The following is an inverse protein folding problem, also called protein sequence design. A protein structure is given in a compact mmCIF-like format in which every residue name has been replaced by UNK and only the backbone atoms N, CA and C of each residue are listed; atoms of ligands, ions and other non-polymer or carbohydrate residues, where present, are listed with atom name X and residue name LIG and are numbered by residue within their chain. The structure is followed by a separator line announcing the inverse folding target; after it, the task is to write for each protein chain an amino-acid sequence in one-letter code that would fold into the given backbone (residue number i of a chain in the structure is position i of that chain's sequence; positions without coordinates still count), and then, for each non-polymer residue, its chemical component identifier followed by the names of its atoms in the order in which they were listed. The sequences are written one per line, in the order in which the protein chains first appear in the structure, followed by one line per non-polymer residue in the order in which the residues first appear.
data_IF_389863872855
#
_entry.id   IF_389863872855
#
_cell.length_a   1.000
_cell.length_b   1.000
_cell.length_c   1.000
_cell.angle_alpha   90.00
_cell.angle_beta   90.00
_cell.angle_gamma   90.00
#
_symmetry.space_group_name_H-M   'P 1'
#
loop_
_entity.id
_entity.type
_entity.pdbx_description
1 polymer ?
#
# COMPACT_ATOMS: atom_id res chain seq x y z
N UNK A 1 -9.67 -20.89 10.63
CA UNK A 1 -7.78 -20.65 9.71
C UNK A 1 -7.59 -19.21 9.90
N UNK A 2 -6.43 -18.56 10.16
CA UNK A 2 -5.97 -17.41 9.94
C UNK A 2 -5.02 -16.56 8.86
N UNK A 3 -5.27 -15.52 8.51
CA UNK A 3 -4.65 -14.56 7.39
C UNK A 3 -3.65 -13.80 7.89
N UNK A 4 -2.87 -13.65 6.46
CA UNK A 4 -1.85 -12.10 6.99
C UNK A 4 -2.83 -10.71 5.91
N UNK A 5 -2.68 -9.85 6.89
CA UNK A 5 -3.04 -8.81 5.69
C UNK A 5 -2.35 -7.89 5.21
N UNK A 6 -1.95 -7.70 3.89
CA UNK A 6 -0.80 -6.87 3.43
C UNK A 6 -1.62 -5.84 3.51
N UNK A 7 -1.43 -4.26 4.38
CA UNK A 7 -1.91 -2.84 3.97
C UNK A 7 -1.44 -2.48 2.76
N UNK A 8 -2.14 -2.07 2.14
CA UNK A 8 -1.46 -1.29 0.74
C UNK A 8 -1.94 0.10 0.84
N UNK A 9 -0.71 1.40 0.85
CA UNK A 9 -0.94 2.46 1.34
C UNK A 9 -0.30 3.41 -0.19
N UNK A 10 0.74 3.77 -0.29
CA UNK A 10 1.18 5.11 -1.40
C UNK A 10 1.95 3.81 -2.10
N UNK A 11 2.02 2.56 -1.74
CA UNK A 11 3.04 1.86 -2.01
C UNK A 11 2.58 0.63 -3.47
N UNK A 12 1.82 1.32 -3.93
CA UNK A 12 0.78 0.31 -5.06
C UNK A 12 2.10 -0.35 -5.96
N UNK A 13 2.71 -1.54 -5.70
CA UNK A 13 3.43 -2.41 -6.77
C UNK A 13 4.07 -3.77 -6.16
N UNK A 14 4.04 -4.67 -7.00
CA UNK A 14 4.48 -6.00 -6.55
C UNK A 14 5.85 -5.97 -6.14
N UNK A 15 6.64 -5.49 -7.28
CA UNK A 15 8.29 -5.27 -6.61
C UNK A 15 8.81 -4.92 -6.09
N UNK A 16 9.68 -5.17 -5.19
CA UNK A 16 10.37 -4.56 -4.18
C UNK A 16 9.81 -3.97 -3.13
N UNK A 17 8.68 -4.75 -2.68
CA UNK A 17 7.72 -4.73 -1.55
C UNK A 17 7.91 -5.67 -0.33
N UNK A 18 8.72 -4.96 0.43
CA UNK A 18 9.24 -5.76 1.65
C UNK A 18 7.99 -6.49 2.25
N UNK A 19 6.75 -5.46 2.44
CA UNK A 19 5.45 -6.03 3.46
C UNK A 19 5.09 -7.54 2.65
N UNK A 20 5.00 -7.51 1.38
CA UNK A 20 4.32 -8.51 0.38
C UNK A 20 4.88 -9.67 0.40
N UNK A 21 6.73 -9.41 0.48
CA UNK A 21 8.01 -10.62 0.22
C UNK A 21 7.57 -11.40 1.49
N UNK A 22 7.66 -10.61 2.91
CA UNK A 22 7.30 -10.77 4.30
C UNK A 22 5.85 -11.51 4.47
N UNK A 23 4.62 -11.26 3.66
CA UNK A 23 3.78 -11.67 4.36
C UNK A 23 3.90 -13.08 3.28
N UNK A 24 4.41 -13.08 2.27
CA UNK A 24 4.28 -14.50 1.25
C UNK A 24 4.84 -15.30 2.10
N UNK A 25 6.70 -15.06 2.79
CA UNK A 25 7.45 -15.94 3.37
C UNK A 25 6.79 -16.53 4.99
N UNK A 26 6.18 -16.09 5.25
CA UNK A 26 4.64 -16.24 6.76
C UNK A 26 3.91 -17.12 6.19
N UNK A 27 4.00 -17.78 5.06
CA UNK A 27 3.35 -18.82 4.00
C UNK A 27 1.80 -18.96 4.52
N UNK A 28 0.95 -17.62 5.64
CA UNK A 28 -0.35 -17.82 5.49
C UNK A 28 -1.37 -17.53 4.31
N UNK A 29 -2.46 -17.84 3.78
CA UNK A 29 -3.25 -16.90 3.52
C UNK A 29 -3.14 -15.52 3.28
N UNK A 30 -2.86 -14.69 2.24
CA UNK A 30 -2.56 -13.48 2.05
C UNK A 30 -3.96 -12.66 1.66
N UNK A 31 -4.59 -11.80 2.49
CA UNK A 31 -5.72 -10.56 1.54
C UNK A 31 -4.63 -9.48 1.32
N UNK A 32 -5.16 -8.42 0.14
CA UNK A 32 -4.39 -7.26 0.21
C UNK A 32 -5.67 -6.49 0.39
N UNK A 33 -5.33 -5.57 1.43
CA UNK A 33 -6.10 -3.93 1.77
C UNK A 33 -5.66 -2.84 1.12
N UNK A 34 -6.46 -2.18 0.20
CA UNK A 34 -6.59 -0.83 0.41
C UNK A 34 -7.53 0.07 1.06
N UNK A 35 -6.81 0.92 2.31
CA UNK A 35 -7.94 1.54 2.68
C UNK A 35 -7.83 3.22 2.58
N UNK A 36 -8.84 3.76 2.26
CA UNK A 36 -9.17 5.31 1.53
C UNK A 36 -9.77 6.04 3.10
N UNK A 37 -9.25 6.59 3.73
CA UNK A 37 -9.59 7.11 5.03
C UNK A 37 -10.73 8.31 4.18
N UNK A 38 -11.80 8.24 5.25
CA UNK A 38 -12.67 9.66 4.55
C UNK A 38 -12.30 10.98 5.27
N UNK A 39 -11.31 11.23 6.24
CA UNK A 39 -10.71 12.37 6.99
C UNK A 39 -10.09 13.30 5.29
N UNK A 40 -9.34 12.15 4.31
CA UNK A 40 -9.16 12.94 3.55
C UNK A 40 -10.05 13.60 2.43
N UNK A 41 -11.46 13.76 2.45
CA UNK A 41 -12.34 14.05 1.87
C UNK A 41 -12.23 15.98 2.54
N UNK A 42 -11.91 16.22 3.07
CA UNK A 42 -12.01 16.99 4.03
C UNK A 42 -10.61 17.84 4.29
N UNK A 43 -9.57 17.35 3.67
CA UNK A 43 -8.25 17.63 3.68
C UNK A 43 -7.79 18.96 2.82
N UNK A 44 -7.53 20.28 2.92
CA UNK A 44 -6.94 21.13 2.08
C UNK A 44 -5.67 20.82 1.10
N UNK A 45 -4.91 19.55 1.93
CA UNK A 45 -3.80 19.02 1.06
C UNK A 45 -4.22 18.09 0.19
N UNK A 46 -5.19 17.84 -0.01
CA UNK A 46 -6.00 16.78 -0.76
C UNK A 46 -6.46 16.80 -1.91
N UNK A 47 -6.64 16.86 -3.26
CA UNK A 47 -7.26 16.89 -4.59
C UNK A 47 -7.47 15.85 -4.86
N UNK A 48 -9.13 15.59 -5.18
CA UNK A 48 -9.45 14.35 -6.06
C UNK A 48 -8.95 13.90 -7.10
N UNK A 49 -8.04 14.55 -8.16
CA UNK A 49 -7.23 14.00 -8.87
C UNK A 49 -5.95 13.24 -8.88
N UNK A 50 -5.30 13.43 -6.77
CA UNK A 50 -4.58 12.68 -6.07
C UNK A 50 -4.94 11.47 -6.08
N UNK A 51 -6.52 11.41 -5.30
CA UNK A 51 -7.38 10.10 -4.97
C UNK A 51 -8.01 9.52 -6.01
N UNK A 52 -7.83 9.88 -7.33
CA UNK A 52 -8.23 8.97 -8.74
C UNK A 52 -7.01 8.53 -9.03
N UNK A 53 -5.74 9.24 -9.03
CA UNK A 53 -4.61 8.70 -9.43
C UNK A 53 -3.89 7.20 -8.66
N UNK A 54 -4.31 7.30 -7.72
CA UNK A 54 -3.96 6.46 -6.52
C UNK A 54 -5.42 5.29 -6.79
N UNK A 55 -6.37 5.41 -6.91
CA UNK A 55 -7.86 4.66 -7.17
C UNK A 55 -7.11 3.79 -8.76
N UNK A 56 -6.30 4.65 -9.39
CA UNK A 56 -6.28 4.09 -10.93
C UNK A 56 -4.94 3.40 -11.02
N UNK A 57 -4.07 3.44 -10.15
CA UNK A 57 -2.52 2.38 -9.67
C UNK A 57 -3.11 1.58 -9.23
N UNK A 58 -4.12 1.49 -8.02
CA UNK A 58 -5.06 -0.07 -7.08
C UNK A 58 -5.60 -0.73 -9.06
N UNK A 59 -6.08 -0.28 -9.37
CA UNK A 59 -7.12 -0.79 -10.39
C UNK A 59 -6.10 -1.72 -11.04
N UNK A 60 -4.62 -1.02 -11.75
CA UNK A 60 -3.85 -1.58 -12.01
C UNK A 60 -3.27 -2.75 -11.14
N UNK A 61 -2.42 -2.18 -10.03
CA UNK A 61 -2.01 -3.80 -9.32
C UNK A 61 -3.08 -4.19 -8.85
N UNK A 62 -4.09 -4.25 -8.82
CA UNK A 62 -5.16 -5.24 -8.09
C UNK A 62 -5.59 -6.88 -9.66
N UNK A 63 -5.21 -5.82 -10.56
CA UNK A 63 -5.48 -6.96 -11.87
C UNK A 63 -3.91 -7.97 -11.84
N UNK A 64 -2.64 -7.43 -11.69
CA UNK A 64 -1.68 -8.20 -11.41
C UNK A 64 -1.55 -8.75 -10.23
N UNK A 65 -2.08 -8.60 -8.76
CA UNK A 65 -2.18 -9.20 -7.89
C UNK A 65 -3.78 -10.78 -8.18
N UNK A 66 -4.61 -10.29 -8.85
CA UNK A 66 -5.69 -11.38 -9.44
C UNK A 66 -4.62 -12.40 -10.58
N UNK A 67 -3.93 -11.73 -11.63
CA UNK A 67 -3.59 -12.87 -12.58
C UNK A 67 -2.58 -13.65 -11.60
N UNK A 68 -1.92 -13.66 -10.36
CA UNK A 68 -1.29 -13.99 -9.47
C UNK A 68 -1.93 -14.92 -8.37
N UNK A 69 -3.43 -15.18 -8.72
CA UNK A 69 -4.17 -15.74 -7.59
C UNK A 69 -4.38 -14.84 -5.88
N UNK A 70 -4.01 -13.58 -5.97
CA UNK A 70 -4.54 -12.84 -4.96
C UNK A 70 -5.57 -12.09 -4.83
N UNK A 71 -6.27 -11.74 -4.01
CA UNK A 71 -7.67 -10.58 -3.84
C UNK A 71 -7.08 -9.34 -3.10
N UNK A 72 -7.44 -8.36 -4.04
CA UNK A 72 -7.76 -6.84 -3.38
C UNK A 72 -9.04 -6.55 -2.92
N UNK A 73 -9.05 -6.32 -1.29
CA UNK A 73 -9.81 -5.14 -0.65
C UNK A 73 -9.81 -4.21 -0.63
N UNK A 74 -10.89 -3.69 -0.69
CA UNK A 74 -10.87 -2.03 -0.95
C UNK A 74 -11.79 -1.35 0.55
N UNK A 75 -11.46 -0.43 1.15
CA UNK A 75 -12.56 0.15 2.44
C UNK A 75 -12.42 1.64 1.82
N UNK A 76 -13.46 2.29 2.61
CA UNK A 76 -13.42 4.03 2.52
C UNK A 76 -14.07 3.61 4.13
N UNK A 77 -13.49 4.91 4.42
CA UNK A 77 -14.04 5.06 6.00
C UNK A 77 -13.31 5.05 7.19
N UNK A 78 -13.45 4.65 7.89
CA UNK A 78 -12.50 4.43 9.29
C UNK A 78 -12.09 3.01 9.46
N UNK A 79 -10.20 3.13 9.47
CA UNK A 79 -9.62 1.76 9.16
C UNK A 79 -10.18 1.28 10.30
N UNK A 80 -10.07 1.94 11.65
CA UNK A 80 -10.39 0.36 12.66
C UNK A 80 -12.05 0.11 12.55
N UNK A 81 -12.92 0.74 11.97
CA UNK A 81 -14.07 0.00 11.23
C UNK A 81 -13.68 -1.49 10.48
N UNK A 82 -13.12 -0.68 9.42
CA UNK A 82 -12.52 -1.82 8.76
C UNK A 82 -12.00 -3.11 9.27
N UNK A 83 -11.01 -2.82 9.90
CA UNK A 83 -10.27 -4.09 10.43
C UNK A 83 -10.63 -4.87 11.44
N UNK A 84 -11.75 -4.22 12.24
CA UNK A 84 -12.82 -4.95 12.97
C UNK A 84 -13.63 -5.89 12.45
N UNK A 85 -13.93 -5.23 11.45
CA UNK A 85 -14.88 -5.99 10.47
C UNK A 85 -14.16 -7.20 9.79
N UNK A 86 -12.84 -7.17 9.62
CA UNK A 86 -12.31 -7.72 8.40
C UNK A 86 -11.54 -8.90 9.44
N UNK A 87 -11.40 -8.57 10.59
CA UNK A 87 -10.33 -9.38 11.83
C UNK A 87 -11.92 -9.91 12.14
N UNK A 88 -13.28 -9.89 12.01
CA UNK A 88 -13.97 -10.73 12.58
C UNK A 88 -14.47 -11.84 11.36
N UNK A 89 -14.60 -11.25 10.46
CA UNK A 89 -14.27 -12.37 9.15
C UNK A 89 -13.94 -13.39 8.73
N UNK A 90 -12.04 -12.92 8.91
CA UNK A 90 -11.31 -13.57 8.32
C UNK A 90 -10.45 -14.10 9.32
N UNK A 91 -10.29 -13.62 10.99
CA UNK A 91 -9.47 -13.90 12.31
C UNK A 91 -7.82 -13.67 11.56
N UNK A 92 -7.44 -12.25 11.66
CA UNK A 92 -6.26 -11.69 10.53
C UNK A 92 -5.76 -11.70 11.83
N UNK A 93 -4.00 -12.84 11.64
CA UNK A 93 -2.92 -12.69 12.78
C UNK A 93 -2.30 -12.30 12.58
N UNK A 94 -1.65 -11.26 11.27
CA UNK A 94 -0.52 -10.51 11.42
C UNK A 94 -1.41 -9.09 9.68
N UNK A 95 -0.82 -8.27 10.34
CA UNK A 95 -0.90 -6.74 9.11
C UNK A 95 0.52 -6.72 8.72
N UNK A 96 0.76 -6.67 7.69
CA UNK A 96 2.01 -5.99 7.12
C UNK A 96 2.40 -4.54 6.39
N UNK A 97 2.65 -3.94 6.49
CA UNK A 97 3.11 -3.24 5.76
C UNK A 97 4.01 -2.44 5.37
N UNK A 98 4.00 -1.07 4.59
CA UNK A 98 5.90 -0.53 4.32
C UNK A 98 5.14 0.70 5.31
N UNK A 99 6.16 1.31 5.44
CA UNK A 99 6.39 2.64 6.87
C UNK A 99 5.98 3.91 5.78
N UNK A 100 4.81 4.29 6.31
CA UNK A 100 4.47 5.81 5.37
C UNK A 100 5.07 6.75 5.94
N UNK A 101 5.73 7.49 5.30
CA UNK A 101 6.18 9.22 5.86
C UNK A 101 5.18 10.56 5.23
N UNK A 102 4.08 10.45 6.10
CA UNK A 102 3.28 11.34 5.84
C UNK A 102 2.73 12.84 6.69
N UNK A 103 1.48 13.19 6.51
CA UNK A 103 1.45 13.99 7.53
C UNK A 103 1.33 13.50 9.02
N UNK A 104 0.85 14.70 10.09
CA UNK A 104 0.90 13.87 11.26
C UNK A 104 -1.04 13.32 11.47
N UNK A 105 -1.81 13.63 10.89
CA UNK A 105 -2.82 12.84 10.88
C UNK A 105 -2.87 10.83 10.02
N UNK A 106 -1.97 11.05 9.29
CA UNK A 106 -1.36 9.29 8.38
C UNK A 106 -0.93 8.94 9.73
N UNK A 107 0.53 9.82 10.47
CA UNK A 107 0.76 9.02 11.39
C UNK A 107 -0.39 8.80 12.49
N UNK A 108 -0.83 9.59 12.79
CA UNK A 108 -2.18 9.70 14.47
C UNK A 108 -2.52 8.16 13.84
N UNK A 109 -3.32 8.04 12.48
CA UNK A 109 -4.04 6.83 12.01
C UNK A 109 -3.14 5.29 12.13
N UNK A 110 -1.97 5.25 11.65
CA UNK A 110 -1.06 4.36 11.54
C UNK A 110 -0.42 4.21 13.32
N UNK A 111 -0.54 4.66 14.56
CA UNK A 111 -0.45 5.20 15.69
C UNK A 111 -1.77 3.77 16.24
N UNK A 112 -3.04 4.64 15.70
CA UNK A 112 -4.15 4.30 16.47
C UNK A 112 -4.13 2.67 15.51
N UNK A 113 -4.33 2.28 14.51
CA UNK A 113 -4.55 1.05 13.71
C UNK A 113 -3.04 -0.01 14.95
N UNK A 114 -1.87 0.54 15.05
CA UNK A 114 -1.27 -0.05 16.38
C UNK A 114 -1.76 -0.14 17.74
N UNK A 115 -1.95 0.83 18.33
CA UNK A 115 -2.74 0.15 19.81
C UNK A 115 -3.84 -0.44 19.27
N UNK A 116 -5.00 -0.57 18.25
CA UNK A 116 -5.86 -1.74 17.88
C UNK A 116 -5.00 -3.29 17.73
N UNK A 117 -3.74 -3.18 16.69
CA UNK A 117 -3.23 -4.32 17.02
C UNK A 117 -2.92 -5.16 18.31
N UNK A 118 -2.17 -4.21 19.08
CA UNK A 118 -2.36 -4.76 20.40
C UNK A 118 -3.37 -5.26 21.16
N UNK A 119 -4.90 -4.85 21.04
CA UNK A 119 -5.82 -4.84 22.05
C UNK A 119 -6.47 -6.06 21.61
N UNK A 120 -6.31 -6.41 19.91
CA UNK A 120 -7.01 -7.59 19.29
C UNK A 120 -6.19 -8.77 19.11
N UNK A 121 -4.53 -8.68 19.40
CA UNK A 121 -3.29 -9.59 19.89
C UNK A 121 -3.03 -9.83 17.97
N UNK A 122 -3.70 -8.77 16.97
CA UNK A 122 -3.03 -8.65 15.92
C UNK A 122 -1.18 -8.68 16.11
N UNK A 123 -0.65 -9.23 14.66
CA UNK A 123 0.69 -8.74 14.82
C UNK A 123 0.99 -7.41 13.97
N UNK A 124 1.67 -6.57 14.26
CA UNK A 124 1.62 -5.60 13.18
C UNK A 124 3.48 -5.14 12.90
N UNK A 125 3.39 -5.58 11.19
CA UNK A 125 5.04 -5.16 11.00
C UNK A 125 4.96 -3.90 10.06
N UNK A 126 5.96 -3.26 10.31
CA UNK A 126 5.91 -2.42 9.27
C UNK A 126 7.70 -2.23 8.86
N UNK A 127 7.47 -2.10 7.11
CA UNK A 127 9.16 -2.43 6.59
C UNK A 127 9.32 -1.24 6.07
N UNK A 128 10.58 -0.35 5.74
CA UNK A 128 11.29 0.72 5.04
C UNK A 128 10.78 0.18 3.68
N UNK A 129 10.61 1.33 3.05
CA UNK A 129 10.59 1.15 1.50
C UNK A 129 10.96 2.07 0.41
N UNK A 130 12.05 2.91 1.28
CA UNK A 130 12.45 4.12 0.57
C UNK A 130 13.69 4.70 1.77
N UNK A 131 14.24 5.77 1.01
CA UNK A 131 15.75 6.54 2.09
C UNK A 131 15.26 7.38 3.03
N UNK A 132 13.86 6.97 3.52
CA UNK A 132 13.79 7.67 4.55
C UNK A 132 14.19 7.12 5.55
N UNK A 133 14.79 7.38 6.79
CA UNK A 133 14.79 6.70 8.16
C UNK A 133 14.14 7.41 9.13
N UNK A 134 12.92 6.95 9.60
CA UNK A 134 11.75 7.18 10.57
C UNK A 134 12.22 7.41 11.92
N UNK A 135 12.34 8.10 12.75
CA UNK A 135 12.50 8.21 14.31
C UNK A 135 14.81 8.46 14.42
N UNK A 136 15.17 8.76 13.46
CA UNK A 136 16.53 9.66 14.22
C UNK A 136 17.18 10.82 14.48
N UNK A 137 17.83 10.41 15.69
CA UNK A 137 18.07 11.47 16.94
C UNK A 137 18.78 12.47 16.20
N UNK A 138 20.15 12.10 15.11
CA UNK A 138 20.79 12.98 14.81
C UNK A 138 21.05 12.48 13.28
N UNK A 139 21.50 13.22 12.15
CA UNK A 139 21.48 13.08 11.06
C UNK A 139 22.77 12.55 10.32
N UNK A 140 23.93 12.29 11.74
CA UNK A 140 24.92 11.81 11.20
C UNK A 140 25.26 10.63 10.87
N UNK A 141 24.35 10.01 11.36
CA UNK A 141 24.00 8.20 10.78
C UNK A 141 23.14 8.28 9.28
N UNK A 142 22.71 9.27 8.69
CA UNK A 142 21.44 9.10 8.04
C UNK A 142 21.83 8.49 6.65
N UNK A 143 23.31 9.08 6.53
CA UNK A 143 23.72 8.84 4.92
C UNK A 143 23.91 7.41 4.57
N UNK A 144 24.90 6.89 6.05
CA UNK A 144 25.17 5.54 5.44
C UNK A 144 24.16 4.50 5.86
N UNK A 145 23.26 4.74 6.52
CA UNK A 145 21.92 3.95 7.01
C UNK A 145 21.03 4.51 5.58
N UNK A 146 20.41 5.44 4.73
CA UNK A 146 20.32 5.62 3.81
C UNK A 146 20.65 5.16 2.62
N UNK A 147 22.17 4.87 2.30
CA UNK A 147 23.05 4.62 1.46
C UNK A 147 22.76 3.18 1.36
N UNK A 148 23.53 2.49 2.67
CA UNK A 148 22.84 0.81 2.51
C UNK A 148 21.36 0.21 2.16
N UNK A 149 20.65 1.15 2.26
CA UNK A 149 19.05 0.43 1.85
C UNK A 149 18.53 0.73 0.31
N UNK A 150 19.20 1.67 0.03
CA UNK A 150 19.48 1.99 -1.39
C UNK A 150 19.98 0.76 -2.09
N UNK A 151 21.64 0.47 -1.65
CA UNK A 151 22.53 -0.17 -2.59
C UNK A 151 21.97 -1.80 -2.29
N UNK A 152 20.79 -1.92 -1.41
CA UNK A 152 20.13 -3.51 -1.49
C UNK A 152 19.47 -4.12 -2.58
N UNK A 153 19.65 -5.19 -2.65
CA UNK A 153 18.88 -5.98 -3.38
C UNK A 153 17.51 -6.01 -4.07
N UNK A 154 16.93 -5.49 -4.70
CA UNK A 154 15.56 -5.63 -5.07
C UNK A 154 15.08 -6.98 -4.90
N UNK A 155 13.64 -6.63 -4.34
CA UNK A 155 13.04 -8.12 -3.71
C UNK A 155 12.17 -7.96 -5.48
N UNK A 156 12.40 -9.52 -5.36
CA UNK A 156 11.49 -10.18 -6.53
C UNK A 156 9.78 -9.99 -6.09
N UNK A 157 8.83 -9.83 -7.49
CA UNK A 157 7.58 -9.95 -7.18
C UNK A 157 7.41 -11.16 -6.93
N UNK A 158 6.24 -11.61 -6.22
CA UNK A 158 5.82 -13.08 -6.13
C UNK A 158 4.90 -13.80 -7.04
N UNK A 159 6.07 -14.92 -7.65
CA UNK A 159 5.49 -15.17 -8.90
C UNK A 159 3.90 -15.90 -8.62
N UNK A 160 3.48 -15.91 -7.70
CA UNK A 160 1.98 -16.47 -6.77
C UNK A 160 1.83 -15.77 -5.38
N UNK A 161 0.50 -16.02 -5.56
CA UNK A 161 -0.09 -15.21 -3.69
C UNK A 161 -1.36 -16.43 -3.94
N UNK A 162 -1.15 -17.09 -2.77
CA UNK A 162 -2.08 -18.10 -2.10
C UNK A 162 -3.30 -17.12 -1.55
N UNK A 163 -4.36 -16.99 -1.35
CA UNK A 163 -5.49 -16.50 -0.62
C UNK A 163 -6.39 -17.11 -0.21
N UNK A 164 -7.84 -17.20 0.33
CA UNK A 164 -8.66 -17.95 1.20
C UNK A 164 -9.68 -18.14 -0.83
N UNK A 165 -10.63 -19.04 0.02
CA UNK A 165 -10.92 -19.84 -1.30
C UNK A 165 -12.67 -19.12 -1.42
N UNK A 166 -12.66 -18.92 -2.39
CA UNK A 166 -14.31 -18.28 -2.91
C UNK A 166 -14.52 -16.43 -2.23
N UNK A 167 -13.19 -16.40 -1.98
CA UNK A 167 -12.99 -14.45 -1.86
C UNK A 167 -12.95 -13.83 -3.35
N UNK A 168 -13.41 -13.30 -3.52
CA UNK A 168 -12.75 -12.20 -4.95
C UNK A 168 -12.25 -11.02 -4.28
N UNK A 169 -11.92 -10.07 -5.34
CA UNK A 169 -11.66 -8.52 -5.23
C UNK A 169 -12.85 -8.08 -5.15
N UNK A 170 -12.37 -6.63 -4.26
CA UNK A 170 -13.84 -5.89 -4.44
C UNK A 170 -13.70 -4.95 -5.60
N UNK A 171 -14.90 -4.14 -6.22
CA UNK A 171 -14.37 -3.25 -7.42
C UNK A 171 -13.71 -2.10 -6.67
N UNK A 172 -12.91 -1.32 -7.54
CA UNK A 172 -12.54 -0.21 -6.97
C UNK A 172 -13.23 1.01 -7.63
N UNK A 173 -13.89 2.10 -7.07
CA UNK A 173 -14.81 2.68 -6.92
C UNK A 173 -13.98 3.90 -7.98
N UNK A 174 -14.64 4.92 -8.96
CA UNK A 174 -14.29 6.36 -9.15
C UNK A 174 -14.39 7.27 -8.02
N UNK A 175 -13.17 7.82 -8.13
CA UNK A 175 -13.19 9.06 -6.71
C UNK A 175 -14.16 10.10 -6.63
N UNK A 176 -15.01 10.28 -7.84
CA UNK A 176 -16.22 10.99 -7.63
C UNK A 176 -17.66 10.14 -7.00
N UNK A 177 -17.67 8.86 -6.72
CA UNK A 177 -18.22 7.93 -6.40
C UNK A 177 -18.18 8.06 -4.70
N UNK A 178 -16.96 8.54 -4.40
CA UNK A 178 -16.45 8.88 -2.89
C UNK A 178 -16.49 10.22 -2.19
N UNK A 179 -17.40 10.66 -3.31
CA UNK A 179 -17.53 12.91 -2.57
C UNK A 179 -16.09 13.18 -3.35
N UNK A 180 -15.54 12.69 -3.76
CA UNK A 180 -14.35 13.65 -3.77
C UNK A 180 -14.47 14.89 -5.60
N UNK A 181 -14.23 15.38 -5.31
CA UNK A 181 -14.15 16.66 -6.79
C UNK A 181 -12.90 16.45 -7.52
N UNK A 182 -13.33 15.46 -8.87
CA UNK A 182 -12.20 15.10 -9.79
C UNK A 182 -12.39 16.33 -10.65
N UNK A 183 -10.83 16.51 -11.57
CA UNK A 183 -11.34 17.07 -13.06
C UNK A 183 -10.32 16.34 -14.16
N UNK A 184 -10.48 16.49 -15.30
CA UNK A 184 -10.10 15.81 -16.53
C UNK A 184 -8.63 16.40 -15.99
N UNK A 185 -7.73 15.59 -16.76
CA UNK A 185 -5.98 16.18 -16.54
C UNK A 185 -5.76 16.00 -18.53
N UNK A 186 -4.96 16.85 -18.72
CA UNK A 186 -4.64 17.10 -20.47
C UNK A 186 -3.27 16.07 -20.02
N UNK A 187 -2.52 15.22 -21.08
CA UNK A 187 -1.37 14.58 -20.69
C UNK A 187 -1.56 13.55 -20.03
N UNK A 188 -2.79 13.12 -19.17
CA UNK A 188 -2.15 12.43 -17.65
C UNK A 188 -1.21 10.94 -18.28
N UNK A 189 -0.77 10.94 -17.40
CA UNK A 189 0.12 9.69 -17.76
C UNK A 189 -0.52 8.62 -17.57
N UNK A 190 -0.28 7.05 -17.97
CA UNK A 190 -0.53 5.82 -17.42
C UNK A 190 -0.47 5.56 -16.55
N UNK A 191 -1.31 5.06 -15.64
CA UNK A 191 -1.23 4.71 -13.72
C UNK A 191 -0.70 2.86 -14.23
N UNK A 192 -0.09 2.86 -12.89
CA UNK A 192 0.26 1.57 -12.47
C UNK A 192 1.88 1.90 -12.34
N UNK A 193 2.41 0.09 -12.24
CA UNK A 193 3.75 0.29 -11.63
C UNK A 193 4.24 -0.26 -13.18
N UNK A 194 3.96 -0.88 -14.38
CA UNK A 194 4.50 -1.00 -15.38
C UNK A 194 4.51 0.24 -16.44
N UNK A 195 3.72 0.94 -16.05
CA UNK A 195 3.77 2.55 -16.87
C UNK A 195 4.75 3.17 -16.00
N UNK A 196 4.79 3.09 -15.04
CA UNK A 196 6.22 3.93 -14.06
C UNK A 196 7.55 3.11 -14.76
N UNK A 197 7.72 2.11 -14.36
CA UNK A 197 8.77 1.41 -15.13
C UNK A 197 8.69 1.91 -16.50
N UNK A 198 8.47 1.74 -17.26
CA UNK A 198 8.57 2.12 -18.82
C UNK A 198 9.04 3.64 -18.85
N UNK A 199 8.55 4.50 -17.70
CA UNK A 199 8.68 6.27 -18.18
C UNK A 199 9.98 6.41 -17.55
N UNK A 200 10.66 5.56 -16.32
CA UNK A 200 12.07 4.97 -15.59
C UNK A 200 12.78 4.81 -17.13
N UNK A 201 12.59 3.54 -17.71
CA UNK A 201 13.73 3.05 -18.41
C UNK A 201 13.93 4.07 -19.98
N UNK A 202 12.77 4.70 -20.23
CA UNK A 202 12.89 5.72 -21.38
C UNK A 202 13.53 6.71 -20.87
N UNK A 203 13.58 7.41 -19.53
CA UNK A 203 14.39 8.39 -18.97
C UNK A 203 15.84 7.90 -19.27
N UNK A 204 15.94 6.48 -18.60
CA UNK A 204 17.95 6.33 -18.62
C UNK A 204 18.20 5.97 -19.43
N UNK A 205 17.52 5.58 -20.49
CA UNK A 205 18.16 5.09 -22.08
C UNK A 205 17.89 5.88 -22.88
N UNK A 206 16.75 6.98 -22.83
CA UNK A 206 16.35 7.45 -24.45
C UNK A 206 16.85 9.56 -23.77
N UNK A 207 15.90 9.41 -23.17
CA UNK A 207 15.48 10.97 -23.08
C UNK A 207 16.17 11.52 -21.76
N UNK A 208 17.13 11.21 -21.00
CA UNK A 208 17.54 11.93 -20.48
C UNK A 208 19.20 11.51 -20.26
N UNK A 209 19.65 11.11 -21.71
CA UNK A 209 21.12 11.10 -22.34
C UNK A 209 21.23 12.10 -23.16
#
# INVERSE_FOLDING_TARGET
MTVSLVWLRRDLRLADNPAIAQAKADGRPILFLYHLDSERLERHDVDGIHVQWELDCLNSLKSDIENRGGVVLFRFGHILESLTELHELHNIHTIYGNEESGLQWSWNRDRAVAEWCQENNVQFEEFPSNGVIRGLRSRDDWKALRDRRIDASLIEAPSRIRTLPNIQSDAIPHASELGFKTRELQHRPEPGESAAMNTLFSFLDERGR
#
